data_IF_429115172445
#
_entry.id   IF_429115172445
#
_cell.length_a   1.000
_cell.length_b   1.000
_cell.length_c   1.000
_cell.angle_alpha   90.00
_cell.angle_beta   90.00
_cell.angle_gamma   90.00
#
_symmetry.space_group_name_H-M   'P 1'
#
loop_
_entity.id
_entity.type
_entity.pdbx_description
1 polymer ?
#
# COMPACT_ATOMS: atom_id res chain seq x y z
N UNK A 1 15.99 -17.63 13.59
CA UNK A 1 15.91 -17.23 12.38
C UNK A 1 13.94 -17.55 11.66
N UNK A 2 13.10 -16.19 11.26
CA UNK A 2 11.74 -16.58 10.77
C UNK A 2 12.31 -17.74 9.65
N UNK A 3 11.34 -18.63 9.30
CA UNK A 3 11.61 -19.39 7.87
C UNK A 3 10.25 -19.22 7.66
N UNK A 4 10.32 -18.82 6.63
CA UNK A 4 8.97 -18.42 5.21
C UNK A 4 8.52 -19.89 5.30
N UNK A 5 7.14 -20.20 5.39
CA UNK A 5 6.57 -21.14 5.13
C UNK A 5 6.66 -21.44 3.25
N UNK A 6 7.08 -22.90 3.05
CA UNK A 6 7.14 -23.05 0.83
C UNK A 6 6.06 -23.14 0.49
N UNK A 7 5.11 -23.12 1.41
CA UNK A 7 3.46 -23.22 0.85
C UNK A 7 3.11 -21.26 0.43
N UNK A 8 3.20 -21.20 -0.45
CA UNK A 8 2.65 -19.74 -0.81
C UNK A 8 1.31 -20.24 -0.31
N UNK A 9 0.67 -19.39 0.62
CA UNK A 9 -1.11 -20.22 0.22
C UNK A 9 -2.18 -19.48 -0.83
N UNK A 10 -2.23 -20.02 -1.83
CA UNK A 10 -3.19 -19.65 -2.96
C UNK A 10 -4.27 -19.45 -2.16
N UNK A 11 -4.96 -18.73 -2.73
CA UNK A 11 -6.78 -18.52 -2.63
C UNK A 11 -7.59 -18.03 -3.63
N UNK A 12 -6.82 -18.47 -4.86
CA UNK A 12 -7.30 -18.62 -5.94
C UNK A 12 -7.24 -16.65 -6.53
N UNK A 13 -8.28 -16.64 -7.80
CA UNK A 13 -8.85 -15.13 -8.29
C UNK A 13 -9.80 -14.38 -7.05
N UNK A 14 -8.98 -13.42 -6.90
CA UNK A 14 -10.28 -12.22 -6.04
C UNK A 14 -10.85 -11.93 -7.16
N UNK A 15 -12.05 -12.43 -7.58
CA UNK A 15 -13.09 -12.40 -8.79
C UNK A 15 -14.57 -12.12 -7.99
N UNK A 16 -14.83 -12.65 -6.77
CA UNK A 16 -16.28 -11.76 -6.51
C UNK A 16 -15.95 -10.51 -6.32
N UNK A 17 -17.75 -10.48 -6.47
CA UNK A 17 -18.01 -8.68 -6.45
C UNK A 17 -18.70 -8.18 -5.49
N UNK A 18 -18.57 -7.84 -4.03
CA UNK A 18 -19.49 -7.05 -3.27
C UNK A 18 -20.54 -6.39 -3.68
N UNK A 19 -21.44 -6.96 -3.63
CA UNK A 19 -22.95 -6.43 -3.95
C UNK A 19 -23.25 -5.52 -3.72
N UNK A 20 -23.22 -4.48 -2.62
CA UNK A 20 -22.87 -3.35 -1.97
C UNK A 20 -21.88 -2.18 -2.92
N UNK A 21 -20.71 -2.18 -2.73
CA UNK A 21 -19.87 -1.40 -2.99
C UNK A 21 -18.76 -1.64 -4.42
N UNK A 22 -19.14 -2.86 -5.30
CA UNK A 22 -18.44 -3.59 -5.49
C UNK A 22 -17.08 -3.51 -5.58
N UNK A 23 -16.44 -4.14 -4.66
CA UNK A 23 -15.44 -4.00 -4.16
C UNK A 23 -14.61 -5.80 -4.70
N UNK A 24 -13.56 -6.06 -5.32
CA UNK A 24 -13.31 -7.45 -5.19
C UNK A 24 -12.94 -8.14 -4.26
N UNK A 25 -13.17 -9.61 -3.79
CA UNK A 25 -12.68 -10.53 -2.76
C UNK A 25 -12.56 -11.74 -3.44
N UNK A 26 -12.11 -12.41 -2.67
CA UNK A 26 -12.06 -14.15 -2.63
C UNK A 26 -12.90 -14.59 -1.86
N UNK A 27 -13.49 -15.68 -2.44
CA UNK A 27 -14.64 -16.83 -2.05
C UNK A 27 -14.67 -17.09 -0.69
N UNK A 28 -13.27 -17.26 -0.44
CA UNK A 28 -13.15 -17.59 1.00
C UNK A 28 -13.40 -16.44 2.28
N UNK A 29 -13.20 -15.23 1.76
CA UNK A 29 -13.82 -14.17 2.19
C UNK A 29 -15.05 -13.52 2.43
N UNK A 30 -16.26 -14.35 2.15
CA UNK A 30 -17.75 -14.49 2.58
C UNK A 30 -17.78 -14.74 3.91
N UNK A 31 -19.05 -14.27 4.09
CA UNK A 31 -19.62 -14.24 5.78
C UNK A 31 -20.02 -15.66 5.58
N UNK A 32 -19.94 -16.24 6.57
CA UNK A 32 -20.26 -17.64 6.46
C UNK A 32 -21.67 -17.62 6.82
N UNK A 33 -22.03 -17.11 7.49
CA UNK A 33 -23.88 -17.11 7.42
C UNK A 33 -24.24 -17.03 5.60
N UNK A 34 -23.23 -16.35 4.97
CA UNK A 34 -23.66 -15.97 3.70
C UNK A 34 -24.01 -17.36 2.74
N UNK A 35 -24.08 -17.85 1.28
CA UNK A 35 -23.87 -18.68 0.39
C UNK A 35 -22.92 -18.40 -0.41
N UNK A 36 -22.53 -19.48 -1.07
CA UNK A 36 -21.29 -19.40 -1.99
C UNK A 36 -21.98 -18.77 -3.48
N UNK A 37 -23.18 -19.05 -3.54
CA UNK A 37 -23.83 -18.65 -4.68
C UNK A 37 -24.05 -16.72 -4.48
N UNK A 38 -24.52 -16.48 -3.31
CA UNK A 38 -24.85 -15.14 -3.43
C UNK A 38 -24.18 -14.84 -1.90
N UNK A 39 -22.46 -14.62 -1.90
CA UNK A 39 -21.67 -14.11 -1.01
C UNK A 39 -21.63 -12.66 -0.20
N UNK A 40 -21.99 -12.75 1.02
CA UNK A 40 -21.69 -11.24 1.39
C UNK A 40 -20.43 -11.12 2.22
N UNK A 41 -20.08 -9.56 2.22
CA UNK A 41 -18.67 -9.20 2.72
C UNK A 41 -18.29 -8.23 3.71
N UNK A 42 -17.91 -8.06 4.80
CA UNK A 42 -18.26 -7.42 5.92
C UNK A 42 -17.18 -6.80 5.80
N UNK A 43 -15.59 -6.78 4.94
CA UNK A 43 -14.76 -6.08 5.45
C UNK A 43 -14.26 -5.00 4.45
N UNK A 44 -15.27 -4.70 3.35
CA UNK A 44 -15.08 -3.85 2.77
C UNK A 44 -15.98 -2.47 2.90
N UNK A 45 -17.16 -2.76 3.01
CA UNK A 45 -17.93 -1.61 3.00
C UNK A 45 -19.11 -1.92 4.45
N UNK A 46 -18.98 -2.99 5.32
CA UNK A 46 -19.81 -3.55 6.43
C UNK A 46 -21.26 -3.82 5.74
N UNK A 47 -21.29 -4.61 5.05
CA UNK A 47 -22.68 -4.89 4.47
C UNK A 47 -23.06 -4.10 3.86
N UNK A 48 -22.16 -3.04 3.55
CA UNK A 48 -23.16 -1.06 2.87
C UNK A 48 -23.72 -0.65 4.52
N UNK A 49 -23.29 -0.84 5.06
CA UNK A 49 -23.02 -0.13 6.30
C UNK A 49 -22.11 1.40 6.31
N UNK A 50 -21.21 0.96 5.16
CA UNK A 50 -20.17 2.50 5.24
C UNK A 50 -19.92 2.76 3.96
N UNK A 51 -20.21 4.28 3.53
CA UNK A 51 -20.29 4.29 2.33
C UNK A 51 -18.03 5.04 2.22
N UNK A 52 -17.64 3.76 1.21
CA UNK A 52 -16.69 3.89 0.82
C UNK A 52 -15.84 5.01 -0.41
N UNK A 53 -15.01 5.94 -0.56
CA UNK A 53 -15.23 6.79 -1.48
C UNK A 53 -14.42 5.89 -2.06
N UNK A 54 -14.70 6.32 -3.79
CA UNK A 54 -13.78 5.47 -4.48
C UNK A 54 -12.69 5.75 -4.79
N UNK A 55 -11.72 4.95 -5.00
CA UNK A 55 -10.33 4.57 -4.94
C UNK A 55 -9.95 6.54 -6.21
N UNK A 56 -9.12 7.03 -5.95
CA UNK A 56 -8.52 8.47 -6.60
C UNK A 56 -7.59 7.25 -7.93
N UNK A 57 -7.79 7.75 -9.22
CA UNK A 57 -6.72 7.21 -10.00
C UNK A 57 -5.52 7.40 -9.72
N UNK A 58 -4.67 6.74 -9.78
CA UNK A 58 -3.40 6.45 -9.44
C UNK A 58 -2.76 8.02 -10.61
N UNK A 59 -1.56 8.98 -10.31
CA UNK A 59 -0.68 9.22 -10.69
C UNK A 59 -0.34 8.73 -12.05
N UNK A 60 -0.04 9.31 -13.29
CA UNK A 60 -0.10 9.25 -14.59
C UNK A 60 1.29 8.58 -14.19
N UNK A 61 2.22 9.25 -14.28
CA UNK A 61 3.79 8.78 -13.97
C UNK A 61 3.57 7.27 -13.25
N UNK A 62 2.97 6.79 -11.85
CA UNK A 62 2.86 5.47 -10.82
C UNK A 62 2.22 4.36 -11.98
N UNK A 63 1.18 4.92 -12.31
CA UNK A 63 0.23 4.15 -13.70
C UNK A 63 0.75 3.48 -14.72
N UNK A 64 1.97 4.27 -15.32
CA UNK A 64 2.85 3.61 -16.34
C UNK A 64 4.11 3.22 -15.79
N UNK A 65 4.49 3.28 -14.74
CA UNK A 65 5.00 1.86 -14.06
C UNK A 65 4.45 0.80 -14.01
N UNK A 66 3.41 0.51 -13.62
CA UNK A 66 2.20 -0.45 -13.35
C UNK A 66 1.67 -1.27 -14.39
N UNK A 67 1.58 -0.21 -15.81
CA UNK A 67 0.73 -0.62 -16.37
C UNK A 67 1.64 -0.99 -18.25
N UNK A 68 2.35 0.03 -18.44
CA UNK A 68 3.67 -0.43 -19.06
C UNK A 68 4.33 -1.88 -19.55
N UNK A 69 4.23 -2.55 -20.45
CA UNK A 69 5.58 -3.09 -20.52
C UNK A 69 7.02 -2.81 -21.03
N UNK A 70 7.31 -1.66 -20.57
CA UNK A 70 8.61 -1.46 -20.84
C UNK A 70 9.41 -2.15 -20.01
N UNK A 71 10.69 -1.76 -20.26
CA UNK A 71 12.01 -2.35 -18.85
C UNK A 71 11.53 -1.79 -17.70
N UNK A 72 11.49 -0.65 -17.41
CA UNK A 72 11.29 0.19 -16.29
C UNK A 72 10.35 -0.07 -15.35
N UNK A 73 9.25 -0.57 -15.85
CA UNK A 73 7.84 -1.52 -15.84
C UNK A 73 8.03 -2.48 -15.00
N UNK A 74 8.69 -3.06 -15.74
CA UNK A 74 8.63 -4.74 -15.39
C UNK A 74 9.97 -4.59 -13.87
N UNK A 75 11.29 -3.55 -14.17
CA UNK A 75 12.04 -3.53 -13.10
C UNK A 75 11.10 -2.90 -11.64
N UNK A 76 10.46 -1.79 -11.63
CA UNK A 76 9.61 -1.39 -11.13
C UNK A 76 8.52 -2.03 -10.20
N UNK A 77 7.24 -3.33 -11.13
CA UNK A 77 7.08 -4.52 -10.61
C UNK A 77 7.74 -5.39 -9.62
N UNK A 78 8.86 -5.57 -10.48
CA UNK A 78 10.31 -6.87 -9.94
C UNK A 78 10.23 -6.17 -7.95
N UNK A 79 10.68 -5.01 -8.22
CA UNK A 79 10.90 -4.44 -6.37
C UNK A 79 10.14 -3.76 -5.54
N UNK A 80 8.82 -3.52 -6.03
CA UNK A 80 8.10 -2.31 -5.58
C UNK A 80 8.09 -2.91 -4.04
N UNK A 81 8.18 -4.27 -3.36
CA UNK A 81 8.24 -4.32 -2.39
C UNK A 81 9.38 -3.24 -1.43
N UNK A 82 10.51 -3.78 -2.16
CA UNK A 82 11.74 -2.56 -2.00
C UNK A 82 11.50 -0.95 -2.07
N UNK A 83 11.33 -0.67 -3.47
CA UNK A 83 10.85 0.66 -3.17
C UNK A 83 9.74 1.55 -1.75
N UNK A 84 8.61 0.65 -1.87
CA UNK A 84 7.97 0.59 -0.54
C UNK A 84 8.02 0.75 0.85
N UNK A 85 9.43 -0.32 1.13
CA UNK A 85 10.32 -0.21 2.47
C UNK A 85 11.04 1.08 2.12
N UNK A 86 11.81 1.40 1.52
CA UNK A 86 13.04 2.39 1.19
C UNK A 86 11.89 3.83 1.52
N UNK A 87 10.72 3.91 0.83
CA UNK A 87 9.80 5.11 0.89
C UNK A 87 9.22 5.23 2.63
N UNK A 88 8.47 3.90 3.01
CA UNK A 88 8.23 3.76 4.20
C UNK A 88 9.09 4.13 5.45
N UNK A 89 10.64 3.69 5.16
CA UNK A 89 11.62 4.00 6.24
C UNK A 89 12.01 5.62 6.07
N UNK A 90 11.58 6.30 5.08
CA UNK A 90 12.30 7.50 5.00
C UNK A 90 10.66 8.40 5.33
N UNK A 91 9.77 8.21 5.50
CA UNK A 91 7.99 8.82 5.80
C UNK A 91 8.32 8.44 7.39
N UNK A 92 8.40 7.48 7.92
CA UNK A 92 9.01 6.95 9.38
C UNK A 92 9.89 7.86 10.33
N UNK A 93 10.67 8.80 9.81
CA UNK A 93 10.88 10.13 10.20
C UNK A 93 11.95 10.06 11.56
N UNK A 94 13.12 9.44 11.56
CA UNK A 94 13.40 9.44 12.71
C UNK A 94 13.04 11.02 13.37
N UNK A 95 12.57 10.80 14.17
CA UNK A 95 12.93 11.97 14.80
C UNK A 95 14.14 12.39 15.92
N UNK A 96 14.83 13.28 15.30
CA UNK A 96 16.06 13.75 15.56
C UNK A 96 15.80 14.26 17.13
N UNK A 97 16.19 13.13 18.52
CA UNK A 97 15.88 13.83 19.32
C UNK A 97 16.93 14.63 19.54
N UNK A 98 16.83 16.36 19.42
CA UNK A 98 18.14 17.27 19.58
C UNK A 98 18.49 17.55 21.33
N UNK A 99 18.05 16.61 21.81
CA UNK A 99 18.84 16.41 23.27
C UNK A 99 20.17 15.63 23.30
N UNK A 100 19.94 14.36 22.40
CA UNK A 100 21.47 13.92 22.21
C UNK A 100 21.98 14.09 21.11
N UNK A 101 21.92 15.11 20.40
CA UNK A 101 22.98 15.59 18.78
C UNK A 101 23.84 16.83 19.09
N UNK A 102 24.02 16.90 20.54
CA UNK A 102 24.77 18.56 21.16
C UNK A 102 26.02 18.09 20.81
N UNK A 103 26.43 16.80 20.02
CA UNK A 103 27.60 16.41 20.45
C UNK A 103 28.08 15.70 18.68
N UNK A 104 28.57 16.25 17.73
CA UNK A 104 28.73 15.74 16.73
C UNK A 104 28.31 16.34 15.61
N UNK A 105 29.15 17.10 15.06
CA UNK A 105 29.58 17.83 13.62
C UNK A 105 28.42 17.17 12.40
N UNK A 106 27.69 18.28 11.64
CA UNK A 106 27.35 18.07 9.99
C UNK A 106 26.26 16.73 10.08
N UNK A 107 24.82 16.54 10.42
CA UNK A 107 23.98 15.83 9.42
C UNK A 107 23.47 16.28 8.07
N UNK A 108 24.41 15.79 6.87
CA UNK A 108 24.07 16.72 5.68
C UNK A 108 22.36 15.79 5.34
N UNK A 109 21.61 14.92 6.25
CA UNK A 109 20.51 14.42 5.64
C UNK A 109 19.30 15.32 6.36
N UNK A 110 20.01 16.45 7.22
CA UNK A 110 18.64 17.23 7.30
C UNK A 110 18.34 18.51 7.00
N UNK A 111 18.83 18.52 5.35
CA UNK A 111 18.59 19.62 4.75
C UNK A 111 17.85 19.41 3.81
N UNK A 112 17.85 17.65 3.04
CA UNK A 112 16.97 16.58 2.32
C UNK A 112 15.91 16.76 3.15
N UNK A 113 15.80 16.44 4.26
CA UNK A 113 14.47 15.92 4.81
C UNK A 113 13.28 17.22 5.09
N UNK A 114 14.03 18.41 4.90
CA UNK A 114 13.10 19.48 4.42
C UNK A 114 12.58 19.83 3.36
N UNK A 115 13.59 19.57 2.29
CA UNK A 115 12.98 19.75 1.10
C UNK A 115 11.94 18.45 0.30
N UNK A 116 12.10 17.78 1.56
CA UNK A 116 11.05 16.55 1.15
C UNK A 116 9.25 16.65 2.05
N UNK A 117 9.57 17.37 2.69
CA UNK A 117 8.94 18.10 3.95
C UNK A 117 7.83 19.07 3.02
N UNK A 118 8.49 19.93 2.28
CA UNK A 118 7.88 21.38 1.48
C UNK A 118 6.98 20.22 -0.32
N UNK A 119 7.52 19.31 -0.65
CA UNK A 119 6.63 18.16 -1.16
C UNK A 119 5.91 17.41 -0.48
N UNK A 120 5.58 17.71 0.31
CA UNK A 120 4.55 16.89 1.41
C UNK A 120 3.34 17.86 0.77
N UNK A 121 3.43 19.42 0.85
CA UNK A 121 2.31 20.30 1.30
C UNK A 121 1.70 20.49 -0.48
N UNK A 122 2.33 19.76 -1.16
CA UNK A 122 2.05 19.69 -2.74
C UNK A 122 0.83 18.76 -2.53
N UNK A 123 0.52 17.67 -1.63
CA UNK A 123 -0.23 16.36 -1.93
C UNK A 123 -1.19 16.19 -1.10
N UNK A 124 -1.66 17.06 -0.54
CA UNK A 124 -3.17 17.50 0.26
C UNK A 124 -3.98 18.52 -0.27
#
# INVERSE_FOLDING_TARGET
PYIEPLNCHDLGHMNMVCPHCRAYHWITEHLVASSNFHPLFRKCCDQGQVHLPLMHKPPKTLKSLWDNGTSDSIEFCMNVCCYNAAVTFMFLGVEINHRVNMQGHHAPYAQWLKQLSQCLHVFH
#
